data_IF_470251510453
#
_entry.id   IF_470251510453
#
_cell.length_a   1.000
_cell.length_b   1.000
_cell.length_c   1.000
_cell.angle_alpha   90.00
_cell.angle_beta   90.00
_cell.angle_gamma   90.00
#
_symmetry.space_group_name_H-M   'P 1'
#
loop_
_entity.id
_entity.type
_entity.pdbx_description
1 polymer ?
#
# COMPACT_ATOMS: atom_id res chain seq x y z
N UNK A 1 40.85 -5.75 1.51
CA UNK A 1 39.96 -6.35 2.26
C UNK A 1 40.28 -8.02 2.26
N UNK A 2 41.02 -8.33 1.71
CA UNK A 2 41.84 -9.90 1.33
C UNK A 2 42.68 -9.64 2.70
N UNK A 3 43.87 -8.66 3.01
CA UNK A 3 44.58 -8.19 4.40
C UNK A 3 44.39 -8.89 5.33
N UNK A 4 42.87 -8.63 5.48
CA UNK A 4 42.46 -9.39 7.00
C UNK A 4 41.73 -10.40 7.35
N UNK A 5 41.71 -10.81 5.78
CA UNK A 5 40.73 -12.37 6.17
C UNK A 5 42.19 -13.39 6.18
N UNK A 6 41.74 -14.45 7.13
CA UNK A 6 42.61 -15.79 6.81
C UNK A 6 42.51 -16.50 6.04
N UNK A 7 42.88 -17.26 4.82
CA UNK A 7 42.36 -18.52 3.95
C UNK A 7 41.56 -19.53 4.77
N UNK A 8 40.29 -20.00 4.36
CA UNK A 8 40.26 -20.05 2.41
C UNK A 8 39.81 -18.42 2.29
N UNK A 9 39.05 -17.71 3.36
CA UNK A 9 38.30 -16.95 2.67
C UNK A 9 38.37 -15.99 2.51
N UNK A 10 38.27 -15.39 1.00
CA UNK A 10 37.73 -14.20 0.28
C UNK A 10 36.70 -13.32 0.14
N UNK A 11 37.12 -12.11 -0.60
CA UNK A 11 35.82 -11.46 -0.56
C UNK A 11 35.88 -10.64 -2.25
N UNK A 12 35.02 -11.09 -2.82
CA UNK A 12 35.00 -10.82 -4.64
C UNK A 12 33.40 -9.78 -4.16
N UNK A 13 33.72 -8.81 -5.17
CA UNK A 13 32.63 -7.86 -5.58
C UNK A 13 31.60 -8.41 -6.58
N UNK A 14 30.41 -8.26 -5.78
CA UNK A 14 29.77 -8.86 -6.43
C UNK A 14 28.34 -8.03 -6.59
N UNK A 15 27.94 -6.69 -6.45
CA UNK A 15 27.01 -6.27 -6.72
C UNK A 15 27.27 -4.41 -6.26
N UNK A 16 26.68 -3.46 -6.78
CA UNK A 16 26.38 -2.11 -5.84
C UNK A 16 24.92 -1.45 -6.23
N UNK A 17 24.28 -1.12 -4.93
CA UNK A 17 22.94 -0.55 -5.12
C UNK A 17 23.17 1.11 -5.11
N UNK A 18 22.84 1.90 -6.16
CA UNK A 18 22.61 3.24 -5.90
C UNK A 18 21.68 4.21 -6.40
N UNK A 19 20.60 4.59 -6.60
CA UNK A 19 20.23 4.89 -5.18
C UNK A 19 20.08 3.16 -4.04
N UNK A 20 19.96 3.04 -2.46
CA UNK A 20 19.40 2.38 -2.18
C UNK A 20 17.98 2.43 -1.06
N UNK A 21 17.53 2.30 -1.01
CA UNK A 21 16.09 2.42 0.10
C UNK A 21 16.06 1.43 0.94
N UNK A 22 16.11 1.05 2.48
CA UNK A 22 16.13 0.48 2.98
C UNK A 22 14.86 0.52 4.26
N UNK A 23 13.88 -0.01 4.05
CA UNK A 23 12.28 0.58 4.68
C UNK A 23 12.38 -0.72 5.49
N UNK A 24 13.20 -1.68 6.18
CA UNK A 24 12.78 -2.48 7.15
C UNK A 24 14.05 -3.71 7.15
N UNK A 25 14.26 -4.45 7.95
CA UNK A 25 14.57 -5.80 7.43
C UNK A 25 13.61 -6.98 6.47
N UNK A 26 14.61 -7.25 5.54
CA UNK A 26 14.39 -7.90 4.39
C UNK A 26 13.20 -7.18 3.56
N UNK A 27 12.71 -5.91 3.60
CA UNK A 27 12.59 -4.92 2.34
C UNK A 27 13.45 -3.63 2.23
N UNK A 28 13.33 -4.17 1.41
CA UNK A 28 14.28 -2.58 0.73
C UNK A 28 14.18 -2.52 -0.97
N UNK A 29 14.68 -1.61 -1.61
CA UNK A 29 14.41 -1.01 -3.36
C UNK A 29 15.89 -0.40 -3.45
N UNK A 30 16.35 -0.42 -4.64
CA UNK A 30 17.17 0.26 -5.17
C UNK A 30 17.64 0.08 -6.78
N UNK A 31 18.64 0.61 -6.95
CA UNK A 31 19.21 0.69 -8.41
C UNK A 31 20.59 -0.42 -8.45
N UNK A 32 20.01 -1.48 -8.63
CA UNK A 32 21.27 -2.79 -9.06
C UNK A 32 21.98 -2.05 -10.43
N UNK A 33 23.40 -2.48 -9.64
CA UNK A 33 24.72 -2.17 -10.80
C UNK A 33 25.37 -3.47 -10.73
N UNK A 34 25.92 -4.20 -11.62
CA UNK A 34 26.52 -5.20 -11.57
C UNK A 34 28.07 -4.32 -12.11
N UNK A 35 28.77 -5.06 -13.25
CA UNK A 35 29.83 -4.63 -13.42
C UNK A 35 30.00 -3.02 -14.99
N UNK A 36 28.49 -3.44 -15.09
CA UNK A 36 28.13 -2.06 -16.11
C UNK A 36 27.57 -0.46 -15.18
N UNK A 37 28.57 0.37 -15.18
CA UNK A 37 27.66 1.47 -14.45
C UNK A 37 26.29 2.12 -15.03
N UNK A 38 26.38 1.80 -16.21
CA UNK A 38 25.06 2.68 -17.26
C UNK A 38 23.90 1.44 -17.18
N UNK A 39 23.94 0.28 -16.83
CA UNK A 39 22.89 -0.76 -16.77
C UNK A 39 22.36 -1.40 -15.26
N UNK A 40 21.70 -0.19 -15.12
CA UNK A 40 21.37 -0.34 -13.83
C UNK A 40 19.86 -0.63 -14.18
N UNK A 41 19.29 -1.75 -12.71
CA UNK A 41 18.11 -2.51 -12.92
C UNK A 41 17.34 -1.90 -11.50
N UNK A 42 15.93 -1.40 -11.76
CA UNK A 42 15.50 -1.71 -10.19
C UNK A 42 15.65 -2.98 -9.71
N UNK A 43 15.93 -3.06 -8.55
CA UNK A 43 15.90 -4.46 -7.40
C UNK A 43 14.87 -4.17 -6.24
N UNK A 44 14.22 -4.85 -6.29
CA UNK A 44 13.46 -5.19 -5.07
C UNK A 44 13.23 -7.01 -4.29
N UNK A 45 12.99 -6.45 -2.81
CA UNK A 45 12.89 -7.22 -2.05
C UNK A 45 11.60 -6.90 -1.05
N UNK A 46 10.79 -7.99 -0.74
CA UNK A 46 10.20 -8.16 0.42
C UNK A 46 8.68 -6.72 0.47
N UNK A 47 8.54 -5.85 -0.73
CA UNK A 47 7.59 -4.44 -0.62
C UNK A 47 6.67 -4.82 -1.52
N UNK A 48 5.26 -4.37 -1.52
CA UNK A 48 4.20 -4.66 -2.60
C UNK A 48 4.59 -4.61 -3.61
N UNK A 49 5.28 -4.59 -4.33
CA UNK A 49 5.53 -4.09 -6.15
C UNK A 49 5.19 -5.84 -6.11
N UNK A 50 5.82 -6.73 -5.60
CA UNK A 50 5.87 -8.10 -5.76
C UNK A 50 5.07 -9.13 -5.09
N UNK A 51 4.01 -8.67 -4.19
CA UNK A 51 2.62 -9.63 -3.52
C UNK A 51 1.65 -9.59 -4.43
N UNK A 52 1.46 -10.94 -4.44
CA UNK A 52 -0.28 -10.80 -5.06
C UNK A 52 -0.83 -10.51 -4.59
N UNK A 53 -1.45 -10.44 -2.86
CA UNK A 53 -1.90 -10.16 -2.31
C UNK A 53 -2.72 -8.47 -2.02
N UNK A 54 -1.68 -7.92 -3.04
CA UNK A 54 -1.85 -6.39 -3.12
C UNK A 54 -2.93 -6.16 -4.99
N UNK A 55 -3.93 -5.18 -4.66
CA UNK A 55 -4.20 -4.45 -5.75
C UNK A 55 -2.92 -4.29 -6.86
N UNK A 56 -3.25 -4.56 -8.18
CA UNK A 56 -2.54 -3.97 -9.77
C UNK A 56 -2.13 -2.98 -9.09
N UNK A 57 -3.16 -1.94 -8.52
CA UNK A 57 -3.40 -0.21 -8.95
C UNK A 57 -2.36 0.17 -7.99
N UNK A 58 -1.86 -0.81 -6.67
CA UNK A 58 -1.03 -0.39 -5.80
C UNK A 58 0.46 -0.35 -6.74
N UNK A 59 0.95 -1.50 -7.30
CA UNK A 59 1.80 -1.55 -8.06
C UNK A 59 2.07 -0.44 -8.60
N UNK A 60 0.92 0.21 -9.95
CA UNK A 60 1.05 1.32 -10.55
C UNK A 60 1.84 2.15 -10.01
N UNK A 61 0.73 3.09 -8.71
CA UNK A 61 0.95 3.45 -7.63
C UNK A 61 2.62 3.88 -7.57
N UNK A 62 2.66 2.74 -6.55
CA UNK A 62 3.84 2.51 -5.86
C UNK A 62 5.07 2.36 -6.27
N UNK A 63 4.91 1.44 -7.74
CA UNK A 63 6.07 1.46 -8.43
C UNK A 63 6.06 2.80 -9.32
N UNK A 64 5.89 3.84 -10.10
CA UNK A 64 5.79 5.07 -10.22
C UNK A 64 6.39 5.87 -9.70
N UNK A 65 5.89 6.14 -8.34
CA UNK A 65 6.64 6.93 -7.47
C UNK A 65 8.20 6.25 -6.97
N UNK A 66 9.01 5.06 -6.57
CA UNK A 66 9.84 4.30 -7.06
C UNK A 66 10.35 4.55 -7.97
N UNK A 67 10.09 4.40 -9.19
CA UNK A 67 10.70 4.80 -9.94
C UNK A 67 11.16 6.40 -10.50
N UNK A 68 9.96 6.96 -10.30
CA UNK A 68 10.75 8.55 -9.90
C UNK A 68 11.98 9.21 -9.02
N UNK A 69 11.83 8.18 -7.84
CA UNK A 69 12.45 8.62 -6.78
C UNK A 69 13.92 7.59 -7.08
N UNK A 70 13.82 6.58 -7.42
CA UNK A 70 15.25 6.28 -7.93
C UNK A 70 15.73 6.36 -8.99
N UNK A 71 14.87 6.85 -10.18
CA UNK A 71 15.75 7.18 -11.42
C UNK A 71 16.09 8.45 -11.96
N UNK A 72 15.27 9.51 -11.26
CA UNK A 72 15.04 11.09 -11.32
C UNK A 72 15.27 11.81 -10.25
N UNK A 73 14.91 11.18 -8.94
CA UNK A 73 15.53 11.73 -7.97
C UNK A 73 15.23 13.03 -7.41
N UNK A 74 14.00 12.85 -8.11
CA UNK A 74 12.95 13.86 -8.06
C UNK A 74 11.31 13.67 -6.88
N UNK A 75 11.75 14.25 -6.09
CA UNK A 75 10.60 14.21 -5.01
C UNK A 75 9.70 14.93 -5.27
N UNK A 76 9.36 16.20 -6.19
CA UNK A 76 8.15 17.21 -6.49
C UNK A 76 7.38 16.47 -7.33
N UNK A 77 8.51 15.95 -8.11
CA UNK A 77 7.35 15.16 -9.58
C UNK A 77 6.85 13.62 -9.12
N UNK A 78 7.42 13.05 -8.08
CA UNK A 78 6.94 11.92 -7.18
C UNK A 78 5.59 12.40 -6.65
N UNK A 79 5.47 13.66 -6.48
CA UNK A 79 4.76 13.68 -5.09
C UNK A 79 3.20 14.08 -6.09
N UNK A 80 3.77 15.49 -7.46
CA UNK A 80 2.43 15.56 -8.71
C UNK A 80 1.89 13.97 -9.08
N UNK A 81 3.23 13.53 -9.52
CA UNK A 81 2.17 11.70 -9.90
C UNK A 81 1.59 11.18 -8.80
N UNK A 82 1.88 10.77 -7.10
CA UNK A 82 0.62 10.80 -6.53
C UNK A 82 -0.53 11.28 -6.35
N UNK A 83 -0.44 12.50 -6.59
CA UNK A 83 -1.93 13.16 -6.62
C UNK A 83 -2.51 13.06 -8.15
N UNK A 84 -2.45 13.14 -8.88
CA UNK A 84 -2.29 13.00 -10.42
C UNK A 84 -3.06 10.97 -10.17
N UNK A 85 -2.46 10.39 -9.51
CA UNK A 85 -3.13 9.24 -9.78
C UNK A 85 -4.45 9.00 -8.50
N UNK A 86 -4.35 9.15 -7.17
CA UNK A 86 -5.26 9.69 -6.71
C UNK A 86 -6.63 10.28 -6.82
N UNK A 87 -6.19 11.00 -7.65
CA UNK A 87 -7.32 12.19 -8.89
C UNK A 87 -7.52 11.20 -9.53
N UNK A 88 -7.06 10.01 -10.39
CA UNK A 88 -8.02 9.38 -11.29
C UNK A 88 -8.90 8.04 -10.22
N UNK A 89 -8.49 7.70 -9.06
CA UNK A 89 -8.80 6.67 -8.40
C UNK A 89 -10.28 7.30 -7.75
N UNK A 90 -10.47 8.62 -7.35
CA UNK A 90 -11.37 9.29 -7.11
C UNK A 90 -12.34 9.62 -8.47
N UNK A 91 -12.14 9.76 -9.20
CA UNK A 91 -12.28 10.26 -10.63
C UNK A 91 -12.90 8.29 -11.44
N UNK A 92 -12.67 7.61 -10.53
CA UNK A 92 -13.07 6.22 -11.44
C UNK A 92 -12.46 5.24 -12.80
N UNK A 93 -11.11 6.16 -12.75
CA UNK A 93 -11.07 5.86 -14.14
C UNK A 93 -10.23 4.49 -14.44
N UNK A 94 -9.82 4.02 -13.40
CA UNK A 94 -9.03 2.96 -13.23
C UNK A 94 -9.97 1.88 -13.41
N UNK A 95 -9.55 0.89 -14.03
CA UNK A 95 -10.55 -0.57 -14.38
C UNK A 95 -10.41 -1.51 -13.65
N UNK A 96 -11.77 -2.12 -13.61
CA UNK A 96 -11.79 -3.24 -12.27
C UNK A 96 -10.87 -3.96 -12.67
N UNK A 97 -10.11 -4.72 -13.40
CA UNK A 97 -9.25 -5.38 -13.28
C UNK A 97 -7.62 -4.75 -12.29
N UNK A 98 -7.61 -3.37 -12.23
CA UNK A 98 -6.63 -2.86 -11.26
C UNK A 98 -6.86 -3.19 -9.75
N UNK A 99 -8.28 -3.62 -9.77
CA UNK A 99 -8.57 -3.34 -7.80
C UNK A 99 -8.72 -4.46 -7.33
N UNK A 100 -8.52 -5.61 -8.34
CA UNK A 100 -9.00 -7.24 -7.91
C UNK A 100 -7.68 -7.53 -7.13
N UNK A 101 -8.66 -8.01 -5.91
CA UNK A 101 -7.38 -8.96 -4.85
C UNK A 101 -7.63 -10.38 -5.05
N UNK A 102 -6.55 -11.03 -5.10
CA UNK A 102 -6.61 -12.47 -5.23
C UNK A 102 -5.48 -13.09 -3.61
N UNK A 103 -6.55 -13.98 -3.12
CA UNK A 103 -5.72 -14.68 -1.88
C UNK A 103 -6.41 -16.23 -2.11
N UNK A 104 -5.68 -17.20 -1.81
CA UNK A 104 -5.68 -18.62 -1.67
C UNK A 104 -6.83 -18.56 -0.70
N UNK A 105 -7.30 -20.09 -0.61
CA UNK A 105 -8.32 -20.67 -0.03
C UNK A 105 -7.40 -21.65 0.93
N UNK A 106 -7.70 -21.47 2.30
CA UNK A 106 -6.78 -22.92 3.15
C UNK A 106 -8.27 -23.68 3.68
N UNK A 107 -8.00 -25.35 3.76
CA UNK A 107 -8.93 -26.06 4.31
C UNK A 107 -8.85 -25.66 5.87
N UNK A 108 -8.13 -25.21 6.38
CA UNK A 108 -8.29 -24.54 7.83
C UNK A 108 -8.35 -23.07 8.44
N UNK A 109 -9.23 -22.77 8.49
CA UNK A 109 -9.41 -21.53 9.61
C UNK A 109 -9.99 -22.25 11.13
N UNK A 110 -9.43 -21.27 12.44
CA UNK A 110 -9.75 -20.90 13.34
C UNK A 110 -11.16 -20.42 13.66
N UNK A 111 -11.15 -18.95 12.72
CA UNK A 111 -12.36 -18.94 12.66
C UNK A 111 -13.02 -18.20 10.98
N UNK A 112 -13.49 -18.97 10.71
CA UNK A 112 -14.05 -18.43 9.14
C UNK A 112 -14.90 -17.64 8.76
N UNK A 113 -15.90 -17.15 9.38
CA UNK A 113 -16.18 -15.79 9.60
C UNK A 113 -15.70 -14.38 9.30
N UNK A 114 -14.33 -14.69 10.38
CA UNK A 114 -13.50 -13.27 10.24
C UNK A 114 -12.77 -13.66 8.83
N UNK A 115 -12.64 -14.21 8.08
CA UNK A 115 -11.84 -14.75 6.67
C UNK A 115 -12.72 -14.42 5.53
N UNK A 116 -12.65 -12.86 5.07
CA UNK A 116 -13.53 -11.99 4.41
C UNK A 116 -13.45 -13.31 3.01
N UNK A 117 -12.33 -13.86 2.20
CA UNK A 117 -12.04 -14.14 1.04
C UNK A 117 -12.77 -15.44 1.54
N UNK A 118 -13.17 -16.31 2.52
CA UNK A 118 -13.80 -17.52 3.03
C UNK A 118 -14.93 -17.23 2.63
N UNK A 119 -15.44 -16.31 3.50
CA UNK A 119 -17.29 -16.06 3.67
C UNK A 119 -17.59 -15.83 2.21
N UNK A 120 -16.60 -15.02 1.42
CA UNK A 120 -16.79 -15.05 -0.10
C UNK A 120 -17.21 -16.37 -0.93
N UNK A 121 -16.12 -16.83 -0.32
CA UNK A 121 -16.50 -19.10 -0.89
C UNK A 121 -17.01 -18.96 -0.78
N UNK A 122 -18.07 -19.50 0.48
CA UNK A 122 -19.00 -20.03 1.11
C UNK A 122 -20.45 -18.95 0.23
N UNK A 123 -20.15 -17.68 0.04
CA UNK A 123 -21.48 -17.14 -0.64
C UNK A 123 -21.47 -17.69 -2.09
N UNK A 124 -20.51 -17.48 -2.27
CA UNK A 124 -20.34 -18.22 -4.35
C UNK A 124 -21.15 -19.51 -4.41
N UNK A 125 -20.71 -20.71 -3.15
CA UNK A 125 -20.63 -21.59 -3.28
C UNK A 125 -22.56 -21.83 -2.91
N UNK A 126 -23.39 -20.97 -2.46
CA UNK A 126 -24.62 -20.61 -2.08
C UNK A 126 -25.32 -20.50 -3.20
N UNK A 127 -24.60 -19.68 -4.27
CA UNK A 127 -25.16 -19.14 -5.35
C UNK A 127 -25.24 -20.10 -5.99
N UNK A 128 -23.96 -20.59 -6.70
CA UNK A 128 -23.62 -21.77 -7.31
C UNK A 128 -22.97 -23.34 -6.87
N UNK A 129 -23.57 -23.90 -6.45
CA UNK A 129 -22.95 -25.20 -5.79
C UNK A 129 -22.13 -26.14 -6.84
N UNK A 130 -22.33 -25.96 -8.05
CA UNK A 130 -21.63 -26.57 -9.23
C UNK A 130 -19.96 -26.02 -9.44
N UNK A 131 -19.76 -24.85 -8.65
CA UNK A 131 -18.74 -23.94 -9.01
C UNK A 131 -18.41 -23.37 -7.52
N UNK A 132 -18.49 -24.01 -6.43
CA UNK A 132 -18.42 -23.62 -5.32
C UNK A 132 -16.93 -23.97 -5.30
N UNK A 133 -15.93 -23.01 -4.46
CA UNK A 133 -14.46 -22.75 -4.89
C UNK A 133 -14.24 -23.99 -3.37
N UNK A 134 -12.60 -24.70 -3.33
CA UNK A 134 -12.40 -25.55 -2.73
C UNK A 134 -10.71 -25.36 -2.53
N UNK A 135 -10.15 -25.95 -1.21
CA UNK A 135 -9.34 -25.56 -0.32
C UNK A 135 -8.46 -25.53 -1.73
N UNK A 136 -7.13 -24.71 -1.56
CA UNK A 136 -6.12 -24.40 -2.84
C UNK A 136 -6.83 -23.26 -3.73
N UNK A 137 -7.66 -23.33 -4.12
CA UNK A 137 -8.11 -22.14 -4.66
C UNK A 137 -8.27 -21.09 -4.95
N UNK A 138 -7.33 -19.59 -5.64
CA UNK A 138 -7.30 -18.25 -5.52
C UNK A 138 -8.68 -17.58 -5.95
N UNK A 139 -8.90 -16.85 -5.00
CA UNK A 139 -10.19 -16.49 -4.62
C UNK A 139 -10.14 -14.63 -5.15
N UNK A 140 -10.54 -14.27 -6.54
CA UNK A 140 -10.62 -12.99 -6.72
C UNK A 140 -11.35 -12.17 -5.64
N UNK A 141 -10.89 -11.04 -5.78
CA UNK A 141 -12.46 -10.13 -5.25
C UNK A 141 -11.73 -8.64 -5.11
N UNK A 142 -12.95 -7.76 -5.08
CA UNK A 142 -12.91 -6.65 -4.95
C UNK A 142 -13.26 -5.94 -4.21
N UNK A 143 -13.12 -4.83 -3.21
CA UNK A 143 -13.54 -4.17 -2.10
C UNK A 143 -14.87 -3.26 -2.45
N UNK A 144 -15.68 -3.66 -2.14
CA UNK A 144 -16.75 -2.48 -2.45
C UNK A 144 -17.81 -1.82 -1.19
N UNK A 145 -18.33 -0.87 -1.76
CA UNK A 145 -19.18 0.21 -0.77
C UNK A 145 -20.71 -0.70 0.04
N UNK A 146 -20.47 -0.54 1.31
CA UNK A 146 -21.93 -1.22 2.30
C UNK A 146 -22.43 -0.27 3.05
N UNK A 147 -23.78 -0.38 2.65
CA UNK A 147 -24.73 0.67 3.41
C UNK A 147 -24.23 0.40 5.11
N UNK A 148 -24.10 -0.60 5.10
CA UNK A 148 -24.02 -0.99 7.01
C UNK A 148 -22.59 -0.59 7.41
N UNK A 149 -22.39 -0.22 7.74
CA UNK A 149 -20.90 0.77 9.04
C UNK A 149 -20.40 -0.58 9.47
N UNK A 150 -21.18 -1.27 10.29
CA UNK A 150 -21.35 -2.80 10.86
C UNK A 150 -21.38 -3.95 10.24
N UNK A 151 -20.72 -3.71 9.13
CA UNK A 151 -20.55 -5.17 7.82
C UNK A 151 -19.61 -5.99 8.05
N UNK A 152 -19.23 -7.10 8.62
CA UNK A 152 -18.11 -7.74 8.88
C UNK A 152 -17.82 -7.76 7.50
N UNK A 153 -16.11 -8.08 7.95
CA UNK A 153 -14.81 -8.27 6.57
C UNK A 153 -15.32 -8.65 5.18
N UNK A 154 -16.16 -9.81 5.33
CA UNK A 154 -16.54 -10.65 4.17
C UNK A 154 -18.02 -10.20 3.30
N UNK A 155 -18.33 -9.13 4.10
CA UNK A 155 -19.81 -8.22 3.08
C UNK A 155 -19.27 -7.10 2.53
N UNK A 156 -17.82 -6.72 3.04
CA UNK A 156 -17.23 -5.29 2.27
C UNK A 156 -16.87 -6.26 0.76
N UNK A 157 -16.42 -7.11 0.37
CA UNK A 157 -15.82 -7.79 -0.53
C UNK A 157 -16.56 -8.48 -1.52
N UNK A 158 -16.74 -8.54 -3.10
CA UNK A 158 -17.57 -9.56 -3.63
C UNK A 158 -16.96 -9.95 -4.84
N UNK A 159 -17.27 -10.64 -5.38
CA UNK A 159 -16.59 -11.25 -7.01
C UNK A 159 -16.85 -10.46 -8.20
N UNK A 160 -15.74 -10.45 -8.90
CA UNK A 160 -15.39 -9.52 -10.04
C UNK A 160 -16.47 -9.50 -10.98
N UNK A 161 -17.12 -10.67 -11.57
CA UNK A 161 -17.97 -10.61 -12.45
C UNK A 161 -19.47 -10.96 -11.43
N UNK A 162 -19.52 -10.90 -10.38
CA UNK A 162 -20.99 -10.32 -9.68
C UNK A 162 -20.92 -8.76 -9.41
N UNK A 163 -20.02 -8.07 -9.14
CA UNK A 163 -19.98 -6.27 -9.73
C UNK A 163 -20.12 -6.38 -10.83
N UNK A 164 -19.74 -6.84 -11.84
CA UNK A 164 -20.17 -6.22 -13.39
C UNK A 164 -21.60 -6.75 -13.20
N UNK A 165 -21.81 -7.51 -13.39
CA UNK A 165 -23.57 -8.07 -13.68
C UNK A 165 -24.15 -7.58 -12.62
N UNK A 166 -24.08 -6.86 -11.30
CA UNK A 166 -25.10 -6.30 -10.76
C UNK A 166 -25.00 -4.79 -10.47
N UNK A 167 -23.79 -3.65 -11.44
CA UNK A 167 -23.62 -2.66 -11.48
C UNK A 167 -22.65 -2.45 -10.24
N UNK A 168 -22.16 -3.17 -9.56
CA UNK A 168 -22.00 -2.51 -7.87
C UNK A 168 -20.86 -1.61 -8.02
N UNK A 169 -20.80 -0.78 -6.72
CA UNK A 169 -19.56 0.25 -7.03
C UNK A 169 -18.47 -0.26 -6.39
N UNK A 170 -17.15 0.06 -6.36
CA UNK A 170 -15.92 -0.50 -5.81
C UNK A 170 -15.87 0.95 -4.35
N UNK A 171 -15.26 -0.03 -3.56
CA UNK A 171 -14.80 1.11 -2.76
C UNK A 171 -13.45 1.46 -2.52
N UNK A 172 -13.19 2.76 -3.58
CA UNK A 172 -12.15 3.56 -3.76
C UNK A 172 -11.33 3.87 -2.82
N UNK A 173 -12.40 4.53 -1.84
CA UNK A 173 -11.51 5.82 -0.13
C UNK A 173 -10.89 3.95 0.53
N UNK A 174 -11.66 2.75 0.49
CA UNK A 174 -10.73 1.74 0.81
C UNK A 174 -9.03 1.50 0.33
N UNK A 175 -9.33 1.89 -1.76
CA UNK A 175 -7.96 1.57 -1.72
C UNK A 175 -7.05 2.68 -1.56
N UNK A 176 -7.51 3.66 -1.47
CA UNK A 176 -6.57 5.13 -0.84
C UNK A 176 -5.60 4.65 0.56
N UNK A 177 -7.16 4.18 1.36
CA UNK A 177 -6.61 4.22 2.82
C UNK A 177 -5.72 2.93 3.17
N UNK A 178 -5.85 1.72 2.80
CA UNK A 178 -5.52 0.45 3.04
C UNK A 178 -4.81 -0.04 2.47
N UNK A 179 -4.87 -0.26 0.43
CA UNK A 179 -3.88 -0.54 -0.06
C UNK A 179 -2.81 0.46 0.03
N UNK A 180 -2.93 1.38 -1.03
CA UNK A 180 -1.86 2.63 -1.31
C UNK A 180 -0.93 3.73 -0.07
N UNK A 181 -1.91 3.97 0.61
CA UNK A 181 -1.42 4.73 1.93
C UNK A 181 -0.21 4.18 2.61
N UNK A 182 -0.70 3.06 3.30
CA UNK A 182 0.60 2.19 3.95
C UNK A 182 1.92 2.06 2.75
N UNK A 183 1.95 1.71 1.88
CA UNK A 183 3.28 1.97 1.51
C UNK A 183 3.70 3.31 0.93
N UNK A 184 3.09 4.08 0.81
CA UNK A 184 3.63 5.34 0.08
C UNK A 184 3.90 5.52 1.56
N UNK A 185 2.93 6.19 2.66
CA UNK A 185 3.66 6.84 3.63
C UNK A 185 5.13 6.43 4.03
N UNK A 186 5.63 5.04 3.98
CA UNK A 186 7.03 4.43 4.49
C UNK A 186 7.94 4.90 2.98
N UNK A 187 7.60 4.97 1.91
CA UNK A 187 8.54 5.73 1.42
C UNK A 187 8.69 7.37 1.47
N UNK A 188 7.71 7.99 1.51
CA UNK A 188 7.83 9.79 2.13
C UNK A 188 8.00 10.02 3.25
N UNK A 189 8.11 8.66 4.15
CA UNK A 189 8.34 9.15 5.53
C UNK A 189 10.14 9.24 5.81
N UNK A 190 10.79 8.56 4.60
CA UNK A 190 12.29 8.66 4.43
C UNK A 190 12.68 9.77 4.05
N UNK A 191 12.31 10.73 3.43
CA UNK A 191 12.64 11.83 2.48
C UNK A 191 11.35 12.90 2.97
N UNK A 192 11.03 12.96 3.78
CA UNK A 192 10.19 13.95 4.81
C UNK A 192 10.72 15.34 5.02
N UNK A 193 11.77 15.22 4.73
CA UNK A 193 12.86 16.60 5.53
C UNK A 193 12.70 17.36 3.88
N UNK A 194 12.54 16.28 2.89
CA UNK A 194 12.92 17.05 1.34
C UNK A 194 11.05 17.54 0.70
N UNK A 195 10.24 17.25 1.55
CA UNK A 195 8.47 17.57 0.98
C UNK A 195 8.70 18.91 1.57
N UNK A 196 7.73 20.10 0.36
CA UNK A 196 8.15 21.33 0.29
C UNK A 196 7.00 21.76 1.56
N UNK A 197 6.11 21.78 1.68
CA UNK A 197 4.73 21.27 2.59
C UNK A 197 5.54 21.48 4.12
N UNK A 198 6.44 20.76 3.98
CA UNK A 198 6.60 20.10 5.65
C UNK A 198 7.92 20.80 6.45
N UNK A 199 8.72 21.63 5.39
CA UNK A 199 9.35 22.86 6.09
C UNK A 199 8.62 23.80 7.27
N UNK A 200 7.93 24.36 6.96
CA UNK A 200 7.12 24.24 8.24
C UNK A 200 6.87 24.13 9.28
N UNK A 201 7.01 22.62 9.26
CA UNK A 201 6.91 21.79 10.50
C UNK A 201 8.00 21.55 10.72
N UNK A 202 9.47 21.47 10.42
CA UNK A 202 10.72 20.92 10.77
C UNK A 202 11.02 20.71 12.03
N UNK A 203 10.83 22.38 12.38
CA UNK A 203 11.13 22.42 13.70
C UNK A 203 10.53 21.85 14.87
N UNK A 204 9.08 21.87 14.88
CA UNK A 204 8.19 21.19 15.91
C UNK A 204 8.15 19.54 15.60
N UNK A 205 8.72 19.02 14.68
CA UNK A 205 8.79 17.74 14.53
C UNK A 205 10.21 17.67 15.03
N UNK A 206 11.21 17.92 14.85
CA UNK A 206 12.69 18.12 15.31
C UNK A 206 12.36 17.74 16.97
N UNK A 207 11.80 18.95 17.76
CA UNK A 207 11.56 18.79 18.87
C UNK A 207 11.33 17.82 19.26
N UNK A 208 9.50 17.42 19.07
CA UNK A 208 9.15 16.30 19.12
C UNK A 208 10.21 14.57 19.01
N UNK A 209 10.79 14.73 18.02
CA UNK A 209 11.49 13.36 18.24
C UNK A 209 12.61 13.50 18.99
N UNK A 210 13.01 14.84 19.59
CA UNK A 210 14.09 14.73 20.56
C UNK A 210 13.59 14.13 21.67
N UNK A 211 12.50 14.59 22.07
CA UNK A 211 11.73 14.15 23.46
C UNK A 211 11.50 12.58 23.34
N UNK A 212 11.07 12.00 21.99
CA UNK A 212 10.97 10.84 21.75
C UNK A 212 12.66 9.91 21.93
N UNK A 213 13.68 10.56 21.51
CA UNK A 213 14.59 9.95 22.18
C UNK A 213 14.90 10.00 23.55
N UNK A 214 15.10 11.25 24.40
CA UNK A 214 14.80 10.96 25.92
C UNK A 214 14.22 10.00 26.75
N UNK A 215 12.95 9.88 25.98
CA UNK A 215 11.56 9.03 26.81
C UNK A 215 11.78 7.67 26.24
N UNK A 216 12.66 7.07 25.55
CA UNK A 216 12.77 5.54 25.02
C UNK A 216 13.80 5.28 24.34
N UNK A 217 15.05 5.94 25.44
CA UNK A 217 16.46 6.04 25.57
C UNK A 217 16.19 4.32 25.34
N UNK A 218 16.14 3.56 26.40
CA UNK A 218 16.47 2.36 26.84
C UNK A 218 15.60 1.22 26.04
N UNK A 219 14.66 2.11 24.98
CA UNK A 219 14.00 0.94 24.18
C UNK A 219 14.14 1.51 22.41
N UNK A 220 15.27 0.83 21.69
CA UNK A 220 15.50 1.79 20.49
C UNK A 220 13.97 0.86 19.59
N UNK A 221 13.45 -0.27 19.79
CA UNK A 221 12.44 -0.80 18.81
C UNK A 221 10.89 0.53 19.33
N UNK A 222 10.76 0.73 20.73
CA UNK A 222 9.40 1.55 20.63
C UNK A 222 10.02 2.76 20.10
N UNK A 223 11.14 3.43 20.39
CA UNK A 223 11.86 5.29 19.58
C UNK A 223 11.36 4.44 18.23
N UNK A 224 11.96 3.99 17.65
CA UNK A 224 11.50 3.60 16.29
C UNK A 224 10.39 3.64 16.03
N UNK A 225 9.56 2.59 15.98
CA UNK A 225 7.97 2.52 16.15
C UNK A 225 7.37 4.31 16.26
N UNK A 226 7.57 5.04 17.41
CA UNK A 226 7.19 6.16 17.61
C UNK A 226 7.83 6.95 16.54
N UNK A 227 8.87 7.06 16.32
CA UNK A 227 9.52 7.99 14.96
C UNK A 227 7.95 7.89 13.65
N UNK A 228 8.27 6.61 13.30
CA UNK A 228 7.90 6.53 12.23
C UNK A 228 6.09 6.75 12.17
N UNK A 229 5.56 6.51 13.34
CA UNK A 229 4.16 6.59 13.30
C UNK A 229 4.26 8.31 12.76
N UNK A 230 4.85 8.69 13.57
CA UNK A 230 5.00 10.44 13.82
C UNK A 230 5.30 11.02 12.08
N UNK A 231 6.36 10.41 11.39
CA UNK A 231 6.43 10.33 9.99
C UNK A 231 5.26 10.12 9.34
N UNK A 232 5.04 9.03 9.46
CA UNK A 232 3.43 8.29 8.85
C UNK A 232 2.38 9.50 8.98
N UNK A 233 2.23 10.24 9.88
CA UNK A 233 0.89 11.15 10.45
C UNK A 233 1.12 12.50 9.22
N UNK A 234 2.32 13.11 9.59
CA UNK A 234 2.82 14.20 8.38
C UNK A 234 2.51 13.99 7.15
N UNK A 235 2.78 12.81 6.63
CA UNK A 235 2.84 11.90 4.66
C UNK A 235 1.20 12.00 4.75
N UNK A 236 0.61 11.25 5.37
CA UNK A 236 -1.01 11.18 6.01
C UNK A 236 -1.46 12.83 5.28
N UNK A 237 -1.30 13.99 6.47
CA UNK A 237 -1.58 15.08 6.67
C UNK A 237 -1.95 15.73 5.00
N UNK A 238 -0.11 15.40 4.71
CA UNK A 238 0.85 16.44 3.60
C UNK A 238 -0.05 16.20 1.98
N UNK A 239 -0.02 14.65 2.50
CA UNK A 239 0.20 14.02 0.93
C UNK A 239 -1.61 13.70 0.27
N UNK A 240 -2.37 12.77 1.36
CA UNK A 240 -3.19 12.47 1.77
C UNK A 240 -4.89 12.99 2.17
N UNK A 241 -4.83 13.70 2.43
CA UNK A 241 -6.15 14.55 3.05
C UNK A 241 -7.44 15.00 2.48
N UNK A 242 -6.40 15.90 1.67
CA UNK A 242 -7.36 16.57 0.41
C UNK A 242 -7.84 15.32 -0.53
N UNK A 243 -7.04 14.65 -0.81
CA UNK A 243 -8.07 13.18 -1.40
C UNK A 243 -9.18 12.50 -0.76
N UNK A 244 -8.83 11.97 0.65
CA UNK A 244 -9.33 11.40 1.34
C UNK A 244 -10.99 12.27 1.60
N UNK A 245 -10.55 13.53 1.90
CA UNK A 245 -11.85 14.47 2.24
C UNK A 245 -12.94 14.31 1.02
N UNK A 246 -12.44 14.28 -0.38
CA UNK A 246 -13.03 14.29 -1.40
C UNK A 246 -13.87 13.06 -1.66
N UNK A 247 -12.79 11.78 -1.37
CA UNK A 247 -13.34 10.38 -1.61
C UNK A 247 -14.79 10.33 -0.43
N UNK A 248 -14.23 10.43 1.00
CA UNK A 248 -15.54 10.35 1.95
C UNK A 248 -16.74 11.48 1.45
N UNK A 249 -16.82 12.78 0.87
CA UNK A 249 -17.47 13.50 0.86
C UNK A 249 -18.21 12.35 -0.68
N UNK A 250 -18.25 12.57 -1.73
CA UNK A 250 -18.81 11.63 -2.61
C UNK A 250 -19.59 10.41 -2.42
N UNK A 251 -18.75 9.45 -1.16
CA UNK A 251 -19.74 8.26 -0.72
C UNK A 251 -20.37 8.72 0.09
N UNK A 252 -20.86 9.83 0.86
CA UNK A 252 -21.74 10.73 1.69
C UNK A 252 -23.03 11.43 0.96
N UNK A 253 -22.60 12.11 -0.28
CA UNK A 253 -23.54 13.00 -1.16
C UNK A 253 -24.45 11.85 -1.51
N UNK A 254 -23.63 10.45 -2.36
CA UNK A 254 -24.37 9.37 -3.09
C UNK A 254 -25.39 8.94 -1.79
N UNK A 255 -24.86 8.66 -0.23
CA UNK A 255 -25.79 7.62 0.65
C UNK A 255 -27.23 9.06 0.78
N UNK A 256 -26.44 10.05 0.51
CA UNK A 256 -27.88 10.84 0.83
C UNK A 256 -28.36 11.22 -0.21
N UNK A 257 -28.28 11.23 -1.48
CA UNK A 257 -29.23 11.59 -2.77
C UNK A 257 -30.24 9.64 -2.87
N UNK A 258 -29.57 8.76 -2.52
CA UNK A 258 -30.00 7.20 -2.55
C UNK A 258 -30.88 7.65 -1.15
N UNK A 259 -30.98 8.04 -0.27
CA UNK A 259 -31.73 8.10 0.80
C UNK A 259 -33.02 9.04 0.65
N UNK A 260 -33.06 10.12 -0.37
CA UNK A 260 -33.81 11.27 -0.60
C UNK A 260 -34.76 10.23 -2.00
N UNK A 261 -34.26 9.05 -2.54
CA UNK A 261 -34.83 8.92 -3.87
C UNK A 261 -35.66 7.31 -2.95
N UNK A 262 -35.60 6.79 -2.00
CA UNK A 262 -36.43 6.23 -1.59
C UNK A 262 -36.05 4.66 -2.33
N UNK A 263 -35.31 4.03 -2.62
CA UNK A 263 -34.98 3.05 -3.41
C UNK A 263 -33.87 2.43 -2.42
#
# INVERSE_FOLDING_TARGET
>A
ATKFLKKPHDLEYEKTFMPFCLLSKKRYVGMLYELDPNKGKRKSMGIVLKRRDNAPIVKDVYGGIIDILMKEKDVEKAIEFLHTCLQNIIDEKYPLDKLIITKSLRSDYKNPQQIAHKVLADRMGKRDSGNKPSSGDRIPFVYIETKNKNALQGDKIEHPSYIIQNKIRPNYAFYITNQIMKPVQQIFGLVLDQLPEFKKHTRSHKRLLNNYKLRYKDDPKKLREQTEKECNKHVKKLLFSKSLRIAQNRKNNQNTLFNAWGM
#
